data_IF_766494951709
#
_entry.id   IF_766494951709
#
_cell.length_a   1.000
_cell.length_b   1.000
_cell.length_c   1.000
_cell.angle_alpha   90.00
_cell.angle_beta   90.00
_cell.angle_gamma   90.00
#
_symmetry.space_group_name_H-M   'P 1'
#
loop_
_entity.id
_entity.type
_entity.pdbx_description
1 polymer ?
#
# COMPACT_ATOMS: atom_id res chain seq x y z
N UNK A 1 19.04 18.78 21.72
CA UNK A 1 18.92 18.29 21.20
C UNK A 1 19.65 17.26 20.10
N UNK A 2 20.13 16.77 20.66
CA UNK A 2 21.88 15.95 19.99
C UNK A 2 21.32 14.24 20.03
N UNK A 3 20.10 13.79 20.62
CA UNK A 3 19.72 11.94 20.86
C UNK A 3 19.51 11.43 19.63
N UNK A 4 18.95 12.85 18.75
CA UNK A 4 18.00 12.27 17.47
C UNK A 4 19.19 12.23 16.04
N UNK A 5 20.97 12.39 16.53
CA UNK A 5 21.74 12.38 15.66
C UNK A 5 22.55 10.87 15.61
N UNK A 6 22.60 10.33 16.52
CA UNK A 6 23.34 9.52 16.44
C UNK A 6 22.88 7.76 16.11
N UNK A 7 21.55 7.75 16.50
CA UNK A 7 20.42 6.86 15.85
C UNK A 7 20.46 6.24 14.10
N UNK A 8 20.82 7.63 13.32
CA UNK A 8 20.80 7.68 12.10
C UNK A 8 22.00 6.68 11.24
N UNK A 9 23.05 6.85 12.20
CA UNK A 9 24.55 6.03 11.34
C UNK A 9 24.43 4.62 11.25
N UNK A 10 23.93 4.07 12.81
CA UNK A 10 23.81 2.68 13.11
C UNK A 10 23.17 1.77 12.10
N UNK A 11 22.36 2.54 11.54
CA UNK A 11 21.15 1.29 10.54
C UNK A 11 21.16 1.42 9.56
N UNK A 12 22.36 1.91 8.58
CA UNK A 12 21.92 2.11 6.54
C UNK A 12 22.92 1.46 5.55
N UNK A 13 24.07 0.63 5.95
CA UNK A 13 24.63 0.58 4.88
C UNK A 13 24.97 -1.27 4.53
N UNK A 14 24.74 -1.56 6.13
CA UNK A 14 25.55 -3.40 5.50
C UNK A 14 24.48 -4.37 4.82
N UNK A 15 23.49 -4.36 5.82
CA UNK A 15 22.41 -5.54 5.28
C UNK A 15 21.71 -5.66 4.25
N UNK A 16 21.25 -4.42 3.15
CA UNK A 16 20.79 -4.18 2.38
C UNK A 16 21.80 -4.57 1.13
N UNK A 17 23.06 -3.96 0.85
CA UNK A 17 24.08 -4.48 0.44
C UNK A 17 24.36 -6.13 0.07
N UNK A 18 24.17 -6.73 1.16
CA UNK A 18 24.67 -7.83 1.39
C UNK A 18 23.52 -8.96 0.50
N UNK A 19 22.06 -8.45 0.89
CA UNK A 19 20.91 -9.19 0.14
C UNK A 19 20.71 -9.00 -1.41
N UNK A 20 21.01 -7.30 -1.76
CA UNK A 20 21.06 -7.04 -3.70
C UNK A 20 21.95 -8.21 -3.73
N UNK A 21 23.56 -7.76 -3.54
CA UNK A 21 24.52 -8.34 -3.99
C UNK A 21 24.04 -10.07 -4.23
N UNK A 22 23.76 -10.79 -3.18
CA UNK A 22 23.28 -12.11 -3.13
C UNK A 22 22.16 -12.59 -4.05
N UNK A 23 21.49 -11.94 -4.36
CA UNK A 23 20.23 -11.63 -5.33
C UNK A 23 20.73 -11.21 -6.80
N UNK A 24 21.90 -10.57 -6.74
CA UNK A 24 22.32 -9.83 -8.07
C UNK A 24 23.24 -11.50 -8.83
N UNK A 25 23.94 -11.93 -7.95
CA UNK A 25 25.07 -12.78 -7.81
C UNK A 25 24.07 -14.02 -7.91
N UNK A 26 23.28 -14.48 -7.60
CA UNK A 26 22.68 -15.65 -7.86
C UNK A 26 21.90 -15.57 -9.43
N UNK A 27 21.35 -14.33 -9.73
CA UNK A 27 20.49 -13.91 -11.06
C UNK A 27 21.15 -14.00 -11.85
N UNK A 28 22.52 -13.39 -11.96
CA UNK A 28 23.64 -13.49 -12.88
C UNK A 28 24.22 -15.02 -13.40
N UNK A 29 24.43 -16.04 -12.29
CA UNK A 29 25.03 -17.51 -12.47
C UNK A 29 23.98 -17.82 -13.10
N UNK A 30 22.57 -17.74 -13.00
CA UNK A 30 21.47 -17.89 -13.85
C UNK A 30 21.46 -17.77 -14.97
N UNK A 31 21.92 -16.61 -15.22
CA UNK A 31 21.78 -16.30 -16.77
C UNK A 31 22.88 -16.81 -17.96
N UNK A 32 24.14 -16.45 -16.72
CA UNK A 32 25.33 -17.65 -17.59
C UNK A 32 25.57 -18.79 -17.90
N UNK A 33 25.00 -19.67 -17.45
CA UNK A 33 24.71 -20.85 -16.83
C UNK A 33 23.52 -21.76 -18.01
N UNK A 34 22.98 -21.20 -19.05
CA UNK A 34 22.27 -21.10 -20.14
C UNK A 34 22.28 -20.74 -21.04
N UNK A 35 23.25 -21.74 -22.10
CA UNK A 35 23.78 -21.97 -23.33
C UNK A 35 22.37 -21.22 -24.50
N UNK A 36 21.36 -21.70 -24.05
CA UNK A 36 20.26 -21.46 -24.84
C UNK A 36 19.83 -20.15 -25.02
N UNK A 37 20.73 -19.28 -25.64
CA UNK A 37 20.25 -17.87 -26.59
C UNK A 37 18.83 -17.49 -26.95
N UNK A 38 18.21 -18.33 -27.89
CA UNK A 38 17.21 -17.91 -28.22
C UNK A 38 15.83 -18.02 -27.21
N UNK A 39 15.96 -18.21 -26.23
CA UNK A 39 15.25 -18.34 -24.94
C UNK A 39 14.79 -16.73 -23.48
N UNK A 40 16.30 -16.87 -23.64
CA UNK A 40 16.31 -15.37 -23.23
C UNK A 40 16.04 -14.46 -23.97
N UNK A 41 15.79 -14.04 -24.94
CA UNK A 41 15.21 -12.90 -25.91
C UNK A 41 13.38 -13.14 -25.38
N UNK A 42 13.04 -14.25 -25.51
CA UNK A 42 11.25 -14.26 -25.71
C UNK A 42 10.99 -13.77 -24.53
N UNK A 43 11.78 -14.35 -23.22
CA UNK A 43 11.40 -13.92 -21.51
C UNK A 43 12.11 -12.69 -21.47
N UNK A 44 12.55 -11.64 -21.91
CA UNK A 44 12.67 -10.66 -21.93
C UNK A 44 12.02 -9.67 -22.17
N UNK A 45 11.01 -9.99 -22.97
CA UNK A 45 10.24 -9.15 -24.53
C UNK A 45 9.08 -9.05 -23.48
N UNK A 46 8.61 -10.78 -22.93
CA UNK A 46 7.48 -10.61 -22.41
C UNK A 46 7.05 -10.01 -21.14
N UNK A 47 8.25 -9.65 -19.86
CA UNK A 47 8.42 -8.83 -18.89
C UNK A 47 8.13 -7.35 -19.49
N UNK A 48 8.94 -7.05 -20.55
CA UNK A 48 8.94 -5.04 -20.46
C UNK A 48 7.38 -4.95 -20.85
N UNK A 49 6.83 -5.87 -21.94
CA UNK A 49 5.53 -5.20 -22.27
C UNK A 49 4.36 -5.83 -21.35
N UNK A 50 4.87 -6.02 -20.38
CA UNK A 50 3.78 -6.60 -18.98
C UNK A 50 4.10 -4.62 -18.22
N UNK A 51 5.41 -4.48 -18.02
CA UNK A 51 5.45 -3.58 -17.72
C UNK A 51 4.90 -2.34 -18.09
N UNK A 52 5.09 -2.35 -19.56
CA UNK A 52 4.43 -1.33 -19.97
C UNK A 52 2.82 -1.17 -20.10
N UNK A 53 1.72 -1.92 -20.22
CA UNK A 53 0.58 -2.24 -19.76
C UNK A 53 0.11 -1.45 -18.60
N UNK A 54 1.18 -1.32 -17.49
CA UNK A 54 0.76 -1.08 -16.04
C UNK A 54 1.26 0.84 -15.98
N UNK A 55 1.84 1.20 -17.11
CA UNK A 55 2.27 2.58 -17.32
C UNK A 55 1.08 3.33 -18.21
N UNK A 56 0.48 1.97 -18.93
CA UNK A 56 -0.53 3.02 -20.33
C UNK A 56 -2.16 3.04 -19.72
N UNK A 57 -2.04 2.41 -18.89
CA UNK A 57 -3.92 2.27 -18.21
C UNK A 57 -4.53 3.47 -17.34
N UNK A 58 -5.43 4.35 -17.79
CA UNK A 58 -6.23 5.19 -17.29
C UNK A 58 -7.35 4.27 -16.45
N UNK A 59 -6.98 4.04 -14.81
CA UNK A 59 -7.86 3.62 -13.86
C UNK A 59 -9.25 4.38 -13.87
N UNK A 60 -9.83 4.28 -15.47
CA UNK A 60 -11.44 5.14 -14.94
C UNK A 60 -12.24 4.54 -16.11
N UNK A 61 -12.26 3.10 -15.38
CA UNK A 61 -13.42 2.11 -15.42
C UNK A 61 -14.38 2.30 -14.48
N UNK A 62 -15.49 2.82 -14.29
CA UNK A 62 -16.89 2.23 -13.29
C UNK A 62 -17.14 0.99 -14.22
N UNK A 63 -17.01 0.16 -13.15
CA UNK A 63 -17.98 -1.31 -14.16
C UNK A 63 -18.93 -0.73 -13.04
N UNK A 64 -20.07 0.33 -13.93
CA UNK A 64 -21.40 -0.11 -12.96
C UNK A 64 -22.23 -1.28 -14.07
N UNK A 65 -21.66 -2.32 -12.77
CA UNK A 65 -23.38 -3.36 -13.10
C UNK A 65 -24.48 -3.06 -12.49
N UNK A 66 -25.40 -3.16 -13.45
CA UNK A 66 -26.60 -2.47 -12.99
C UNK A 66 -27.76 -3.74 -14.08
N UNK A 67 -27.74 -4.86 -13.65
CA UNK A 67 -28.83 -5.56 -14.01
C UNK A 67 -30.02 -5.82 -12.96
N UNK A 68 -31.43 -5.32 -13.30
CA UNK A 68 -32.69 -6.00 -12.68
C UNK A 68 -33.39 -5.25 -13.19
N UNK A 69 -34.47 -4.93 -13.98
CA UNK A 69 -35.77 -4.51 -13.85
C UNK A 69 -36.53 -3.39 -12.92
N UNK A 70 -37.04 -2.82 -13.30
CA UNK A 70 -39.07 -2.52 -13.21
C UNK A 70 -39.04 -1.49 -14.01
N UNK A 71 -40.26 -1.59 -14.97
CA UNK A 71 -40.61 -0.49 -16.15
C UNK A 71 -41.78 0.05 -15.10
N UNK A 72 -42.46 1.47 -15.33
CA UNK A 72 -43.77 2.50 -15.22
C UNK A 72 -44.56 2.76 -14.05
N UNK A 73 -44.58 3.96 -14.00
CA UNK A 73 -45.62 5.16 -13.83
C UNK A 73 -45.79 5.30 -12.28
N UNK A 74 -45.53 6.29 -11.61
CA UNK A 74 -46.30 7.72 -12.23
C UNK A 74 -45.85 8.92 -11.14
N UNK A 75 -45.74 10.02 -11.96
CA UNK A 75 -45.98 11.55 -11.37
C UNK A 75 -46.29 11.88 -9.95
N UNK A 76 -45.60 12.62 -9.44
CA UNK A 76 -45.98 13.96 -8.54
C UNK A 76 -45.08 14.98 -8.24
N UNK A 77 -44.99 15.96 -8.49
CA UNK A 77 -43.83 17.17 -8.88
C UNK A 77 -43.87 17.92 -6.99
N UNK A 78 -42.44 18.08 -7.14
CA UNK A 78 -42.06 18.53 -5.75
C UNK A 78 -40.69 19.40 -5.57
N UNK A 79 -40.80 20.87 -5.33
CA UNK A 79 -39.81 21.38 -5.16
C UNK A 79 -38.72 21.32 -4.86
N UNK A 80 -37.58 21.50 -4.68
CA UNK A 80 -36.06 21.85 -4.07
C UNK A 80 -34.94 21.77 -4.95
N UNK A 81 -34.96 22.82 -5.79
CA UNK A 81 -33.45 22.78 -6.24
C UNK A 81 -32.38 23.20 -5.28
N UNK A 82 -31.89 22.29 -4.48
CA UNK A 82 -31.03 22.11 -4.05
C UNK A 82 -29.54 21.86 -4.70
N UNK A 83 -28.76 23.20 -4.86
CA UNK A 83 -27.94 23.08 -5.35
C UNK A 83 -26.68 22.20 -5.44
N UNK A 84 -26.62 21.36 -6.14
CA UNK A 84 -25.69 20.51 -5.64
C UNK A 84 -24.35 21.69 -5.60
N UNK A 85 -24.05 21.81 -4.89
CA UNK A 85 -22.52 22.40 -4.09
C UNK A 85 -21.71 20.98 -4.95
N UNK A 86 -21.20 21.29 -6.37
CA UNK A 86 -20.29 20.66 -6.67
C UNK A 86 -19.23 21.11 -5.34
N UNK A 87 -19.10 19.81 -4.59
CA UNK A 87 -17.75 19.37 -4.05
C UNK A 87 -17.12 19.86 -4.69
N UNK A 88 -16.05 21.10 -5.23
CA UNK A 88 -14.85 21.05 -6.18
C UNK A 88 -14.04 19.82 -4.93
N UNK A 89 -13.90 19.18 -4.87
CA UNK A 89 -12.45 18.29 -4.58
C UNK A 89 -11.48 18.96 -4.61
N UNK A 90 -11.48 19.86 -3.54
CA UNK A 90 -9.92 20.24 -3.54
C UNK A 90 -8.74 19.26 -4.38
N UNK A 91 -8.06 19.17 -4.88
CA UNK A 91 -7.09 18.38 -4.67
C UNK A 91 -6.71 17.83 -3.37
N UNK A 92 -6.35 16.76 -3.05
CA UNK A 92 -5.89 16.54 -1.83
C UNK A 92 -5.00 16.86 -1.66
N UNK A 93 -4.36 17.96 -0.89
CA UNK A 93 -2.60 18.09 -0.98
C UNK A 93 -1.71 16.71 -1.03
N UNK A 94 -0.57 16.48 -0.88
CA UNK A 94 0.40 15.43 -0.65
C UNK A 94 0.15 15.27 1.16
N UNK A 95 0.45 16.22 1.51
CA UNK A 95 0.52 16.12 3.23
C UNK A 95 -0.96 15.66 3.74
N UNK A 96 -1.50 16.13 3.11
CA UNK A 96 -3.57 15.57 3.10
C UNK A 96 -2.96 14.06 3.38
N UNK A 97 -2.89 13.61 2.24
CA UNK A 97 -3.17 12.43 1.58
C UNK A 97 -2.01 11.36 2.92
N UNK A 98 -1.00 11.71 2.98
CA UNK A 98 -0.23 11.10 3.96
C UNK A 98 -1.17 10.75 5.29
N UNK A 99 -1.98 12.14 5.56
CA UNK A 99 -2.48 12.13 6.97
C UNK A 99 -3.70 11.73 7.20
N UNK A 100 -4.38 11.52 6.28
CA UNK A 100 -5.28 11.40 5.93
C UNK A 100 -5.36 9.34 6.08
N UNK A 101 -3.79 8.93 5.18
CA UNK A 101 -4.08 7.16 5.50
C UNK A 101 -3.74 6.79 6.81
N UNK A 102 -3.07 8.30 7.51
CA UNK A 102 -2.62 8.00 9.04
C UNK A 102 -3.34 8.10 10.39
N UNK A 103 -4.54 8.46 9.68
CA UNK A 103 -5.80 8.67 11.08
C UNK A 103 -6.46 7.71 10.32
N UNK A 104 -7.07 7.07 9.53
CA UNK A 104 -7.47 6.09 9.16
C UNK A 104 -7.15 4.79 9.74
N UNK A 105 -5.54 4.91 9.64
CA UNK A 105 -4.96 3.72 10.52
C UNK A 105 -4.68 3.64 11.76
N UNK A 106 -4.43 4.88 12.87
CA UNK A 106 -4.88 5.23 14.00
C UNK A 106 -6.03 4.89 14.50
N UNK A 107 -7.51 5.38 14.00
CA UNK A 107 -8.88 5.64 14.28
C UNK A 107 -9.03 4.17 14.22
N UNK A 108 -9.32 3.77 12.78
CA UNK A 108 -10.26 2.50 12.54
C UNK A 108 -9.53 0.84 12.96
N UNK A 109 -8.02 1.12 12.56
CA UNK A 109 -7.41 -0.35 12.76
C UNK A 109 -6.68 -0.42 13.71
N UNK A 110 -5.69 0.38 14.76
CA UNK A 110 -4.96 0.43 15.64
C UNK A 110 -5.59 0.20 16.47
N UNK A 111 -6.43 -0.05 17.26
CA UNK A 111 -7.37 -0.30 18.10
C UNK A 111 -7.43 -1.76 18.35
N UNK A 112 -7.96 -2.01 17.36
CA UNK A 112 -8.87 -3.64 16.56
C UNK A 112 -7.30 -4.21 16.69
N UNK A 113 -6.66 -4.30 15.89
CA UNK A 113 -4.90 -4.87 15.93
C UNK A 113 -4.65 -4.80 17.54
N UNK A 114 -4.50 -3.91 18.47
CA UNK A 114 -4.05 -4.15 19.64
C UNK A 114 -4.95 -5.43 20.81
N UNK A 115 -6.16 -4.86 20.42
CA UNK A 115 -7.02 -6.07 20.76
C UNK A 115 -7.02 -7.65 20.44
N UNK A 116 -6.60 -7.43 19.03
CA UNK A 116 -6.88 -8.87 18.38
C UNK A 116 -5.31 -9.22 18.60
N UNK A 117 -4.35 -8.80 19.17
CA UNK A 117 -3.10 -8.98 19.40
C UNK A 117 -2.99 -9.84 20.89
N UNK A 118 -4.06 -8.82 21.88
CA UNK A 118 -4.04 -9.31 23.04
C UNK A 118 -4.77 -10.62 23.66
N UNK A 119 -5.73 -10.97 22.41
CA UNK A 119 -6.87 -11.97 23.25
C UNK A 119 -6.62 -13.06 21.73
N UNK A 120 -5.97 -12.76 20.93
CA UNK A 120 -5.28 -13.66 19.93
C UNK A 120 -5.54 -15.47 20.31
N UNK A 121 -6.52 -16.11 19.68
CA UNK A 121 -6.36 -17.70 19.86
C UNK A 121 -6.33 -18.38 18.55
N UNK A 122 -5.34 -18.76 18.46
CA UNK A 122 -4.96 -19.57 16.63
C UNK A 122 -6.13 -20.59 16.47
N UNK A 123 -6.85 -21.02 17.49
CA UNK A 123 -8.38 -22.53 17.26
C UNK A 123 -9.19 -21.48 16.86
N UNK A 124 -9.34 -20.03 17.28
CA UNK A 124 -10.52 -19.63 16.81
C UNK A 124 -10.29 -19.18 15.27
N UNK A 125 -11.65 -20.13 14.25
CA UNK A 125 -11.32 -19.60 12.81
C UNK A 125 -11.48 -18.07 12.56
N UNK A 126 -12.93 -17.81 13.87
CA UNK A 126 -12.88 -16.26 13.88
C UNK A 126 -11.98 -14.76 13.86
N UNK A 127 -11.18 -15.02 14.54
CA UNK A 127 -9.32 -14.68 14.90
C UNK A 127 -8.48 -14.70 13.99
N UNK A 128 -8.58 -16.38 13.55
CA UNK A 128 -7.63 -15.92 12.02
C UNK A 128 -8.12 -15.12 11.02
N UNK A 129 -9.40 -15.13 10.79
CA UNK A 129 -10.12 -14.37 9.93
C UNK A 129 -9.84 -12.98 10.11
N UNK A 130 -10.45 -12.17 11.08
CA UNK A 130 -10.17 -10.89 11.67
C UNK A 130 -8.80 -10.38 11.27
N UNK A 131 -7.45 -11.56 11.94
CA UNK A 131 -6.14 -11.55 11.60
C UNK A 131 -5.90 -10.85 9.94
N UNK A 132 -6.15 -12.10 9.05
CA UNK A 132 -6.00 -12.09 7.70
C UNK A 132 -6.48 -10.30 7.15
N UNK A 133 -8.04 -10.37 7.65
CA UNK A 133 -8.70 -9.06 7.09
C UNK A 133 -7.69 -7.50 7.33
N UNK A 134 -7.14 -7.60 8.93
CA UNK A 134 -6.44 -6.72 9.60
C UNK A 134 -5.33 -6.61 8.74
N UNK A 135 -4.34 -7.84 7.89
CA UNK A 135 -3.59 -7.65 7.69
C UNK A 135 -3.85 -7.20 6.17
N UNK A 136 -4.42 -7.25 4.99
CA UNK A 136 -4.95 -7.11 3.92
C UNK A 136 -5.20 -5.47 4.33
N UNK A 137 -5.91 -5.01 5.09
CA UNK A 137 -6.20 -3.87 5.11
C UNK A 137 -5.15 -2.74 5.57
N UNK A 138 -4.30 -3.04 6.40
CA UNK A 138 -2.64 -2.70 6.90
C UNK A 138 -1.92 -2.26 5.50
N UNK A 139 -1.81 -3.81 4.70
CA UNK A 139 -0.87 -3.64 3.43
C UNK A 139 -1.66 -2.90 2.62
N UNK A 140 -3.05 -2.64 2.12
CA UNK A 140 -3.58 -1.61 1.63
C UNK A 140 -3.33 -0.08 1.63
N UNK A 141 -2.99 0.82 3.26
CA UNK A 141 -2.92 1.69 3.34
C UNK A 141 -1.35 1.66 3.00
N UNK A 142 -0.31 0.95 3.01
CA UNK A 142 0.77 1.11 2.99
C UNK A 142 1.41 1.10 1.59
N UNK A 143 0.31 0.17 0.81
CA UNK A 143 0.42 0.73 -0.90
C UNK A 143 -0.07 2.11 -1.14
N UNK A 144 -1.13 2.31 -0.64
CA UNK A 144 -1.43 3.59 -0.88
C UNK A 144 -0.13 5.05 -0.17
N UNK A 145 0.31 4.83 0.59
CA UNK A 145 0.99 5.53 1.04
C UNK A 145 2.61 5.56 0.29
N UNK A 146 2.93 4.58 -0.51
CA UNK A 146 4.26 4.10 -1.52
C UNK A 146 3.66 4.77 -2.81
N UNK A 147 1.91 5.14 -3.07
CA UNK A 147 1.35 6.06 -4.36
C UNK A 147 1.43 7.47 -4.18
N UNK A 148 1.66 7.75 -3.18
CA UNK A 148 2.02 9.59 -2.98
C UNK A 148 3.47 9.25 -3.83
N UNK A 149 3.35 9.99 -4.98
CA UNK A 149 4.54 10.79 -5.82
C UNK A 149 4.77 11.82 -5.53
N UNK A 150 6.34 12.27 -4.80
CA UNK A 150 7.05 13.24 -4.31
C UNK A 150 7.97 13.89 -5.45
N UNK A 151 8.29 13.43 -7.02
CA UNK A 151 8.67 13.68 -7.66
C UNK A 151 8.69 15.06 -7.94
N UNK A 152 7.73 15.88 -8.05
CA UNK A 152 7.97 17.31 -8.56
C UNK A 152 8.20 17.93 -7.14
N UNK A 153 8.25 17.89 -6.22
CA UNK A 153 8.95 18.48 -4.94
C UNK A 153 10.06 18.47 -4.97
N UNK A 154 10.63 19.65 -4.60
CA UNK A 154 12.05 20.03 -4.22
C UNK A 154 12.05 21.16 -2.40
N UNK A 155 13.46 20.91 -2.45
CA UNK A 155 13.53 21.13 -0.96
C UNK A 155 13.33 20.96 -0.18
N UNK A 156 13.32 21.69 1.43
CA UNK A 156 13.33 21.22 2.79
C UNK A 156 11.47 20.59 2.35
N UNK A 157 10.56 21.11 2.12
CA UNK A 157 9.59 20.19 1.90
C UNK A 157 9.25 19.17 1.32
N UNK A 158 10.17 18.51 0.14
CA UNK A 158 10.13 17.38 -0.28
C UNK A 158 10.52 16.65 0.79
N UNK A 159 11.61 16.81 1.85
CA UNK A 159 12.56 16.27 3.05
C UNK A 159 11.43 15.44 3.79
N UNK A 160 10.76 16.98 4.43
CA UNK A 160 9.64 16.33 5.31
C UNK A 160 8.55 15.57 5.29
N UNK A 161 7.94 15.95 4.08
CA UNK A 161 7.41 15.12 3.70
C UNK A 161 7.55 13.46 3.13
N UNK A 162 8.94 12.98 2.49
CA UNK A 162 9.32 11.79 2.69
C UNK A 162 9.41 11.01 3.77
N UNK A 163 10.14 12.07 4.90
CA UNK A 163 10.39 11.59 6.54
C UNK A 163 8.52 11.14 6.73
N UNK A 164 7.92 12.05 6.90
CA UNK A 164 6.76 11.95 7.24
C UNK A 164 6.08 10.50 6.74
N UNK A 165 6.06 10.43 5.15
CA UNK A 165 5.51 9.03 4.78
C UNK A 165 6.52 8.15 5.83
N UNK A 166 7.59 7.82 5.19
CA UNK A 166 8.36 6.85 6.05
C UNK A 166 7.89 6.32 7.40
N UNK A 167 7.56 7.45 8.54
CA UNK A 167 7.54 7.29 9.50
C UNK A 167 5.26 6.61 9.96
N UNK A 168 4.84 7.48 9.00
CA UNK A 168 3.76 6.64 8.78
C UNK A 168 3.48 5.18 8.23
N UNK A 169 4.67 4.76 7.46
CA UNK A 169 4.89 3.60 6.97
C UNK A 169 5.44 2.33 7.67
N UNK A 170 6.56 2.60 8.38
CA UNK A 170 7.11 2.34 9.54
C UNK A 170 5.89 2.01 10.64
N UNK A 171 5.13 2.93 11.18
CA UNK A 171 4.02 2.34 11.94
C UNK A 171 3.18 1.46 11.58
N UNK A 172 2.69 1.80 10.59
CA UNK A 172 1.73 0.62 10.11
C UNK A 172 2.46 -0.76 9.72
N UNK A 173 3.54 -1.27 9.38
CA UNK A 173 4.50 -2.14 9.19
C UNK A 173 4.53 -3.05 10.72
N UNK A 174 5.08 -2.10 12.02
CA UNK A 174 5.29 -2.48 12.99
C UNK A 174 4.06 -3.44 13.47
N UNK A 175 2.75 -3.05 13.05
CA UNK A 175 1.52 -3.70 13.46
C UNK A 175 1.28 -4.97 12.67
N UNK A 176 1.78 -5.13 11.35
CA UNK A 176 1.73 -6.31 10.40
C UNK A 176 2.74 -7.09 11.15
N UNK A 177 3.74 -6.73 11.46
CA UNK A 177 4.82 -7.89 12.14
C UNK A 177 4.57 -8.33 12.83
N UNK A 178 3.32 -7.50 14.08
CA UNK A 178 3.14 -8.15 15.30
C UNK A 178 1.76 -9.05 14.60
N UNK A 179 1.17 -8.85 13.97
CA UNK A 179 -0.37 -9.68 13.55
C UNK A 179 0.99 -11.10 12.40
N UNK A 180 1.24 -10.47 11.55
CA UNK A 180 2.33 -12.08 11.17
C UNK A 180 2.65 -12.91 11.86
N UNK A 181 3.48 -12.14 13.50
CA UNK A 181 3.97 -12.91 14.24
C UNK A 181 3.21 -13.92 15.08
N UNK A 182 1.66 -13.64 14.84
CA UNK A 182 0.56 -14.81 15.60
C UNK A 182 0.37 -15.63 14.70
N UNK A 183 0.74 -15.66 13.32
CA UNK A 183 0.28 -17.16 12.25
C UNK A 183 1.65 -17.71 12.94
N UNK A 184 2.81 -17.57 13.58
CA UNK A 184 3.94 -18.63 13.79
C UNK A 184 3.25 -19.68 14.98
N UNK A 185 2.82 -19.12 15.58
CA UNK A 185 2.23 -19.82 17.07
C UNK A 185 1.29 -20.72 16.66
N UNK A 186 1.32 -21.17 15.77
CA UNK A 186 0.09 -22.44 15.53
C UNK A 186 0.46 -23.33 14.40
N UNK A 187 1.84 -23.92 14.70
CA UNK A 187 2.52 -25.30 14.66
C UNK A 187 2.86 -26.02 15.43
#
# INVERSE_FOLDING_TARGET
MEVIGKWRESFRLENVESRVRYLVEYATEYIQNNDNMPSVYAATTALGALMFLFVLRPLNRRFTDNKSNKTSKKKTKGQSKKKATSRSSKPVSLEDQIENVYMRFSKEYKQAVDALVEDFDPSSEKLQYQRNYYNEMLLKLVIELDGVDLVDLTGDRKTALKDRRKQVIRAIQTDLKRLDSLKKQGC
#
